data_IF_082907546544
#
_entry.id   IF_082907546544
#
_cell.length_a   1.000
_cell.length_b   1.000
_cell.length_c   1.000
_cell.angle_alpha   90.00
_cell.angle_beta   90.00
_cell.angle_gamma   90.00
#
_symmetry.space_group_name_H-M   'P 1'
#
loop_
_entity.id
_entity.type
_entity.pdbx_description
1 polymer ?
#
# COMPACT_ATOMS: atom_id res chain seq x y z
N UNK A 1 -26.39 -13.49 3.35
CA UNK A 1 -26.79 -11.89 4.50
C UNK A 1 -26.52 -10.97 4.44
N UNK A 2 -27.05 -10.37 5.22
CA UNK A 2 -26.92 -8.74 5.17
C UNK A 2 -25.52 -8.23 5.00
N UNK A 3 -24.69 -8.79 5.86
CA UNK A 3 -22.74 -8.00 5.42
C UNK A 3 -22.92 -8.37 4.54
N UNK A 4 -22.92 -9.39 3.72
CA UNK A 4 -22.33 -9.39 2.92
C UNK A 4 -22.88 -8.86 1.15
N UNK A 5 -24.08 -9.05 1.76
CA UNK A 5 -24.82 -8.00 0.19
C UNK A 5 -24.00 -6.45 0.47
N UNK A 6 -23.61 -6.02 1.15
CA UNK A 6 -22.71 -4.97 1.12
C UNK A 6 -21.61 -4.65 0.57
N UNK A 7 -20.64 -6.13 0.54
CA UNK A 7 -19.21 -6.18 -0.31
C UNK A 7 -19.72 -6.10 -1.67
N UNK A 8 -18.43 -5.43 -2.32
CA UNK A 8 -18.51 -5.62 -3.26
C UNK A 8 -17.71 -6.02 -4.35
N UNK A 9 -16.82 -7.57 -4.83
CA UNK A 9 -15.78 -7.73 -5.24
C UNK A 9 -15.59 -7.56 -6.90
N UNK A 10 -14.70 -7.20 -7.18
CA UNK A 10 -14.24 -6.73 -8.16
C UNK A 10 -12.60 -7.06 -8.86
N UNK A 11 -12.75 -7.95 -9.62
CA UNK A 11 -11.89 -8.58 -10.33
C UNK A 11 -11.16 -7.16 -11.63
N UNK A 12 -9.92 -6.32 -11.06
CA UNK A 12 -9.58 -5.28 -11.97
C UNK A 12 -8.04 -5.15 -11.54
N UNK A 13 -7.38 -4.20 -12.27
CA UNK A 13 -6.08 -3.48 -11.79
C UNK A 13 -6.68 -2.23 -11.18
N UNK A 14 -6.04 -2.60 -9.91
CA UNK A 14 -6.16 -1.22 -8.58
C UNK A 14 -5.90 -0.05 -9.52
N UNK A 15 -4.71 -0.07 -9.75
CA UNK A 15 -4.34 1.21 -10.56
C UNK A 15 -5.37 2.00 -11.22
N UNK A 16 -5.67 1.51 -12.50
CA UNK A 16 -6.63 1.68 -13.34
C UNK A 16 -8.28 2.22 -12.56
N UNK A 17 -8.37 1.16 -11.97
CA UNK A 17 -9.95 1.23 -10.79
C UNK A 17 -10.18 2.37 -10.09
N UNK A 18 -8.85 3.12 -9.09
CA UNK A 18 -8.75 3.53 -8.26
C UNK A 18 -9.08 4.57 -8.20
N UNK A 19 -9.10 5.68 -9.45
CA UNK A 19 -9.08 6.76 -9.63
C UNK A 19 -10.56 6.63 -9.97
N UNK A 20 -11.26 5.74 -10.41
CA UNK A 20 -13.29 5.56 -10.78
C UNK A 20 -13.82 5.94 -9.46
N UNK A 21 -13.30 5.48 -8.13
CA UNK A 21 -13.96 5.22 -7.35
C UNK A 21 -13.81 6.82 -6.23
N UNK A 22 -15.14 6.52 -5.55
CA UNK A 22 -14.85 7.47 -4.47
C UNK A 22 -14.97 6.45 -2.91
N UNK A 23 -14.60 6.42 -1.60
CA UNK A 23 -14.40 6.28 -0.92
C UNK A 23 -14.29 6.95 0.50
N UNK A 24 -14.52 6.92 1.41
CA UNK A 24 -13.92 7.34 2.94
C UNK A 24 -12.63 7.25 3.30
N UNK A 25 -12.39 5.49 2.94
CA UNK A 25 -10.98 4.85 3.46
C UNK A 25 -10.59 4.07 2.10
N UNK A 26 -9.50 4.25 1.99
CA UNK A 26 -8.89 3.19 0.96
C UNK A 26 -7.72 2.39 1.81
N UNK A 27 -7.96 1.16 1.74
CA UNK A 27 -6.87 -0.16 2.56
C UNK A 27 -6.08 -0.64 1.37
N UNK A 28 -4.83 -0.28 1.58
CA UNK A 28 -4.22 -1.12 0.84
C UNK A 28 -2.92 -2.15 1.68
N UNK A 29 -2.93 -3.22 1.14
CA UNK A 29 -1.79 -3.97 1.43
C UNK A 29 -1.58 -4.76 0.32
N UNK A 30 -0.31 -4.19 0.14
CA UNK A 30 0.66 -4.77 -0.97
C UNK A 30 1.06 -5.91 -0.83
N UNK A 31 1.24 -6.61 -1.80
CA UNK A 31 2.29 -8.36 -1.74
C UNK A 31 3.54 -7.91 -1.54
N UNK A 32 3.46 -8.31 -0.44
CA UNK A 32 5.15 -8.55 -0.01
C UNK A 32 5.69 -9.78 0.09
N UNK A 33 6.81 -9.72 -0.48
CA UNK A 33 7.24 -11.14 -0.35
C UNK A 33 7.23 -11.85 1.07
N UNK A 34 7.26 -12.78 1.30
CA UNK A 34 6.86 -13.48 2.43
C UNK A 34 8.67 -13.59 2.85
N UNK A 35 8.47 -13.31 4.56
CA UNK A 35 9.89 -13.82 5.39
C UNK A 35 10.21 -15.17 5.12
N UNK A 36 11.04 -16.01 4.36
CA UNK A 36 11.65 -17.04 4.45
C UNK A 36 12.17 -17.97 5.37
N UNK A 37 11.95 -18.93 5.92
CA UNK A 37 13.26 -19.37 6.41
C UNK A 37 13.77 -20.19 5.58
N UNK A 38 13.62 -20.69 4.46
CA UNK A 38 14.39 -21.30 3.28
C UNK A 38 15.90 -20.39 3.40
N UNK A 39 17.02 -20.73 3.05
CA UNK A 39 17.75 -19.58 2.45
C UNK A 39 17.77 -20.13 1.15
N UNK A 40 17.13 -20.69 -0.01
CA UNK A 40 17.65 -21.25 -1.19
C UNK A 40 16.38 -20.20 -1.15
N UNK A 41 15.02 -19.69 -0.90
CA UNK A 41 14.16 -19.11 -0.85
C UNK A 41 14.54 -17.39 -0.99
N UNK A 42 15.01 -17.30 -0.06
CA UNK A 42 15.83 -16.12 0.44
C UNK A 42 16.74 -15.28 -0.66
N UNK A 43 17.60 -16.54 -0.71
CA UNK A 43 18.59 -16.31 -2.08
C UNK A 43 18.14 -15.67 -3.16
N UNK A 44 16.74 -16.51 -3.49
CA UNK A 44 16.12 -16.23 -5.27
C UNK A 44 15.09 -14.95 -4.76
N UNK A 45 14.74 -14.40 -4.01
CA UNK A 45 14.18 -13.13 -3.60
C UNK A 45 15.18 -11.79 -3.48
N UNK A 46 16.67 -12.58 -2.87
CA UNK A 46 17.28 -11.01 -2.83
C UNK A 46 17.60 -10.87 -4.43
N UNK A 47 18.13 -11.97 -5.31
CA UNK A 47 18.19 -12.14 -6.60
C UNK A 47 17.78 -11.32 -7.74
N UNK A 48 16.21 -11.55 -7.25
CA UNK A 48 15.44 -10.56 -7.81
C UNK A 48 15.33 -9.34 -7.27
N UNK A 49 15.11 -9.06 -6.19
CA UNK A 49 15.44 -7.93 -5.57
C UNK A 49 16.31 -6.96 -6.17
N UNK A 50 17.52 -7.47 -6.25
CA UNK A 50 18.91 -7.08 -6.91
C UNK A 50 18.71 -7.05 -8.63
N UNK A 51 18.04 -7.33 -8.90
CA UNK A 51 17.83 -7.01 -10.50
C UNK A 51 16.53 -6.25 -10.64
N UNK A 52 16.04 -6.30 -10.43
CA UNK A 52 14.33 -5.27 -9.84
C UNK A 52 14.58 -4.10 -9.04
N UNK A 53 15.26 -4.20 -8.36
CA UNK A 53 15.44 -2.98 -7.23
C UNK A 53 14.16 -2.64 -6.46
N UNK A 54 13.15 -1.87 -6.31
CA UNK A 54 12.24 -1.43 -5.72
C UNK A 54 11.14 -1.60 -6.58
N UNK A 55 9.78 -1.63 -6.26
CA UNK A 55 8.95 -2.48 -6.85
C UNK A 55 7.97 -0.96 -7.38
N UNK A 56 8.50 -0.54 -8.88
CA UNK A 56 7.60 0.20 -9.12
C UNK A 56 6.02 0.03 -9.07
N UNK A 57 5.66 -1.00 -9.13
CA UNK A 57 3.95 -0.77 -9.19
C UNK A 57 3.56 -0.91 -7.82
N UNK A 58 4.13 -1.20 -7.39
CA UNK A 58 3.82 -1.19 -5.46
C UNK A 58 3.70 0.88 -5.14
N UNK A 59 4.57 1.68 -5.85
CA UNK A 59 4.83 2.70 -5.79
C UNK A 59 4.08 3.80 -6.01
N UNK A 60 3.58 3.36 -7.56
CA UNK A 60 2.27 3.79 -8.13
C UNK A 60 1.17 3.72 -7.56
N UNK A 61 0.67 2.21 -6.77
CA UNK A 61 -0.18 1.69 -6.26
C UNK A 61 -0.39 3.17 -5.42
N UNK A 62 0.15 3.08 -4.30
CA UNK A 62 -0.03 4.12 -2.95
C UNK A 62 0.05 5.56 -3.74
N UNK A 63 0.58 5.62 -4.99
CA UNK A 63 0.83 7.18 -5.17
C UNK A 63 -1.17 7.40 -5.75
N UNK A 64 -1.21 6.46 -6.41
CA UNK A 64 -2.81 6.37 -7.17
C UNK A 64 -3.73 6.33 -6.20
N UNK A 65 -3.60 5.97 -4.62
CA UNK A 65 -4.60 5.71 -4.13
C UNK A 65 -4.55 7.41 -3.02
N UNK A 66 -3.45 7.86 -2.61
CA UNK A 66 -3.39 9.31 -2.45
C UNK A 66 -3.81 10.62 -2.87
N UNK A 67 -3.81 9.82 -4.20
CA UNK A 67 -4.69 11.17 -5.46
C UNK A 67 -5.90 10.77 -5.79
N UNK A 68 -6.80 9.77 -4.80
CA UNK A 68 -8.00 9.47 -5.48
C UNK A 68 -8.91 9.89 -4.60
N UNK A 69 -10.06 9.51 -4.70
CA UNK A 69 -11.25 10.13 -3.86
C UNK A 69 -11.49 9.98 -2.59
N UNK A 70 -10.88 9.68 -1.49
CA UNK A 70 -10.80 9.35 -0.49
C UNK A 70 -10.69 10.41 0.65
N UNK A 71 -10.81 10.50 1.67
CA UNK A 71 -10.48 11.03 3.44
C UNK A 71 -8.88 9.96 3.95
N UNK A 72 -8.87 9.38 3.48
CA UNK A 72 -7.93 8.67 4.36
C UNK A 72 -7.61 7.39 3.46
N UNK A 73 -6.27 7.55 3.42
CA UNK A 73 -5.30 6.10 3.14
C UNK A 73 -4.88 5.19 3.89
N UNK A 74 -4.71 3.94 4.31
CA UNK A 74 -4.23 3.10 5.33
C UNK A 74 -3.26 2.16 4.30
N UNK A 75 -2.22 2.29 5.21
CA UNK A 75 -1.21 1.55 4.07
C UNK A 75 -0.44 0.17 4.92
N UNK A 76 -0.60 -1.03 4.76
CA UNK A 76 0.00 -2.38 5.28
C UNK A 76 1.68 -2.11 5.05
N UNK A 77 2.25 -1.61 5.85
CA UNK A 77 3.65 -2.47 6.00
C UNK A 77 4.64 -2.77 6.77
N UNK A 78 5.74 -3.53 6.00
CA UNK A 78 6.72 -4.32 7.21
C UNK A 78 7.19 -3.23 7.75
N UNK A 79 6.94 -3.77 9.06
CA UNK A 79 7.44 -2.49 10.45
C UNK A 79 8.48 -2.24 10.16
N UNK A 80 9.73 -2.51 9.88
CA UNK A 80 11.46 -1.99 9.70
C UNK A 80 11.65 -1.62 8.31
N UNK A 81 11.09 -1.81 7.96
CA UNK A 81 11.23 -1.10 6.24
C UNK A 81 10.92 0.62 6.11
N UNK A 82 11.43 1.33 5.37
CA UNK A 82 11.04 2.75 5.16
C UNK A 82 10.06 2.68 4.04
N UNK A 83 9.44 3.52 4.24
CA UNK A 83 8.72 3.92 3.00
C UNK A 83 9.60 4.70 1.66
N UNK A 84 9.38 3.67 0.78
CA UNK A 84 10.18 4.60 -0.57
C UNK A 84 10.18 5.85 -0.51
N UNK A 85 10.57 6.51 -1.48
CA UNK A 85 10.62 7.93 -1.88
C UNK A 85 10.40 7.98 -3.19
N UNK A 86 9.60 8.75 -3.95
CA UNK A 86 9.14 9.98 -3.48
C UNK A 86 8.11 10.09 -2.61
N UNK A 87 7.46 8.94 -2.15
CA UNK A 87 6.57 8.91 -1.28
C UNK A 87 5.84 10.07 -0.27
N UNK A 88 5.33 10.93 0.45
CA UNK A 88 4.83 11.46 1.37
C UNK A 88 4.81 11.02 2.93
N UNK A 89 5.09 11.58 4.07
CA UNK A 89 5.16 11.19 4.67
C UNK A 89 3.58 10.52 5.61
N UNK A 90 3.64 9.80 6.04
CA UNK A 90 2.16 9.69 6.41
C UNK A 90 1.75 10.66 7.83
N UNK A 91 0.28 10.29 8.25
CA UNK A 91 -0.29 11.63 9.03
C UNK A 91 0.30 11.07 10.57
N UNK A 92 -0.44 9.25 11.15
CA UNK A 92 0.52 8.57 11.83
C UNK A 92 0.32 7.18 11.49
N UNK A 93 1.10 6.46 12.43
CA UNK A 93 1.05 4.91 12.39
C UNK A 93 0.62 4.71 13.48
N UNK A 94 0.02 3.10 13.15
CA UNK A 94 -0.47 1.91 14.19
C UNK A 94 1.15 0.85 14.01
N UNK A 95 1.50 0.82 15.20
CA UNK A 95 2.30 -0.16 14.93
C UNK A 95 2.33 -1.50 15.81
N UNK A 96 2.79 -2.45 15.14
CA UNK A 96 2.30 -4.17 15.34
C UNK A 96 3.89 -4.37 15.54
N UNK A 97 4.05 -5.92 15.50
CA UNK A 97 5.18 -6.72 15.33
C UNK A 97 6.13 -6.56 14.50
N UNK A 98 5.21 -7.17 13.22
CA UNK A 98 5.87 -7.55 12.20
C UNK A 98 5.46 -6.49 10.97
N UNK A 99 4.62 -6.02 11.09
CA UNK A 99 3.67 -4.84 10.36
C UNK A 99 3.34 -3.34 11.27
N UNK A 100 3.29 -2.74 10.36
CA UNK A 100 2.74 -1.44 10.89
C UNK A 100 1.10 -0.96 9.91
N UNK A 101 0.93 -0.05 10.26
CA UNK A 101 -0.03 0.53 9.35
C UNK A 101 0.16 2.20 9.12
N UNK A 102 0.44 2.80 8.16
CA UNK A 102 1.03 4.13 7.88
C UNK A 102 -0.34 4.79 7.60
N UNK A 103 -1.00 5.65 7.89
CA UNK A 103 -2.40 6.31 7.87
C UNK A 103 -2.00 7.94 7.11
N UNK A 104 -2.63 7.87 6.09
CA UNK A 104 -2.47 9.17 5.16
C UNK A 104 -3.62 10.04 5.50
N UNK A 105 -3.45 11.16 6.08
CA UNK A 105 -5.13 11.64 5.88
C UNK A 105 -4.80 12.46 5.15
N UNK A 106 -6.13 12.60 4.13
CA UNK A 106 -6.14 13.13 2.80
C UNK A 106 -5.97 14.79 2.66
N UNK A 107 -6.59 15.40 4.03
CA UNK A 107 -6.49 16.71 4.42
C UNK A 107 -5.15 17.58 4.86
N UNK A 108 -4.26 16.51 4.69
CA UNK A 108 -2.98 16.44 5.15
C UNK A 108 -2.24 16.43 3.69
N UNK A 109 -2.22 15.48 3.22
CA UNK A 109 -1.88 15.16 1.68
C UNK A 109 -2.13 15.92 0.83
N UNK A 110 -3.05 16.43 0.53
CA UNK A 110 -3.59 17.43 -0.58
C UNK A 110 -2.70 18.90 -0.85
N UNK A 111 -2.46 18.77 0.77
CA UNK A 111 -1.52 20.39 0.70
C UNK A 111 -0.31 19.85 0.03
N UNK A 112 0.35 18.88 -0.07
CA UNK A 112 1.61 18.32 -0.45
C UNK A 112 1.75 17.96 -1.61
N UNK A 113 0.73 17.39 -2.44
CA UNK A 113 0.87 16.69 -3.61
C UNK A 113 0.06 17.82 -4.94
N UNK A 114 0.74 18.36 -5.38
CA UNK A 114 -0.01 19.04 -6.71
C UNK A 114 0.43 19.30 -7.34
#
# INVERSE_FOLDING_TARGET
AEIISRMKLIHADAIELLPTLSANVIYLDPMHPPRRKSSLVKSKMRQLRAVVGEDPDQIELIKTALQSDCNRVALKWPSKSPLPNPLPKCSHQILGGTVRFDIFIKSNVKKISI
#
